data_IF_085363561321
#
_entry.id   IF_085363561321
#
_cell.length_a   1.000
_cell.length_b   1.000
_cell.length_c   1.000
_cell.angle_alpha   90.00
_cell.angle_beta   90.00
_cell.angle_gamma   90.00
#
_symmetry.space_group_name_H-M   'P 1'
#
loop_
_entity.id
_entity.type
_entity.pdbx_description
1 polymer ?
#
# COMPACT_ATOMS: atom_id res chain seq x y z
N UNK A 1 -7.30 -1.27 21.43
CA UNK A 1 -7.94 -0.74 21.30
C UNK A 1 -8.15 0.72 22.22
N UNK A 2 -7.65 1.65 21.79
CA UNK A 2 -8.62 3.25 22.33
C UNK A 2 -9.98 2.89 23.06
N UNK A 3 -10.22 4.00 23.97
CA UNK A 3 -11.46 3.80 24.43
C UNK A 3 -11.56 5.46 24.16
N UNK A 4 -13.03 5.72 24.73
CA UNK A 4 -13.68 7.25 24.64
C UNK A 4 -12.72 7.96 25.82
N UNK A 5 -12.14 7.53 26.51
CA UNK A 5 -11.61 7.98 28.35
C UNK A 5 -10.10 8.79 27.05
N UNK A 6 -9.84 8.00 26.50
CA UNK A 6 -8.50 8.66 26.29
C UNK A 6 -8.22 9.79 25.08
N UNK A 7 -8.92 9.68 24.76
CA UNK A 7 -9.54 11.17 23.43
C UNK A 7 -10.42 12.00 23.91
N UNK A 8 -11.49 11.65 24.87
CA UNK A 8 -12.36 12.81 25.27
C UNK A 8 -11.86 14.08 25.55
N UNK A 9 -12.53 15.26 25.92
CA UNK A 9 -12.38 16.55 26.20
C UNK A 9 -13.13 16.45 27.39
N UNK A 10 -12.28 16.33 28.53
CA UNK A 10 -12.71 16.43 29.58
C UNK A 10 -13.40 18.20 30.07
N UNK A 11 -13.04 18.89 29.57
CA UNK A 11 -13.96 20.38 30.04
C UNK A 11 -14.80 20.51 29.16
N UNK A 12 -16.23 20.23 29.75
CA UNK A 12 -17.30 20.44 29.43
C UNK A 12 -17.98 21.59 29.29
N UNK A 13 -18.16 22.72 28.43
CA UNK A 13 -19.19 23.72 28.57
C UNK A 13 -20.24 23.23 28.60
N UNK A 14 -21.13 23.61 29.70
CA UNK A 14 -22.30 23.13 30.54
C UNK A 14 -23.57 24.08 31.10
N UNK A 15 -24.80 23.94 30.63
CA UNK A 15 -25.58 25.34 31.05
C UNK A 15 -26.74 24.40 31.79
N UNK A 16 -28.01 25.27 32.59
CA UNK A 16 -29.10 24.77 32.74
C UNK A 16 -30.19 24.35 31.68
N UNK A 17 -31.17 24.18 32.25
CA UNK A 17 -31.98 23.94 31.09
C UNK A 17 -32.81 25.27 30.64
N UNK A 18 -32.63 26.24 32.09
CA UNK A 18 -33.73 27.14 32.14
C UNK A 18 -32.70 28.44 31.82
N UNK A 19 -31.63 27.87 31.42
CA UNK A 19 -30.28 29.40 30.80
C UNK A 19 -30.92 30.11 28.93
N UNK A 20 -31.18 31.29 29.65
CA UNK A 20 -31.59 32.35 28.23
C UNK A 20 -30.66 31.79 27.09
N UNK A 21 -31.40 31.14 25.65
CA UNK A 21 -30.65 30.68 24.46
C UNK A 21 -29.52 31.42 23.96
N UNK A 22 -30.02 32.91 23.99
CA UNK A 22 -28.78 34.01 23.51
C UNK A 22 -27.61 33.79 24.05
N UNK A 23 -27.69 33.88 25.37
CA UNK A 23 -26.39 33.69 26.33
C UNK A 23 -25.75 32.44 25.95
N UNK A 24 -26.20 31.26 25.65
CA UNK A 24 -25.70 30.27 25.51
C UNK A 24 -25.11 30.28 23.65
N UNK A 25 -25.88 30.83 23.32
CA UNK A 25 -25.45 31.28 22.06
C UNK A 25 -23.79 31.86 21.52
N UNK A 26 -23.65 32.81 22.89
CA UNK A 26 -22.64 34.05 23.04
C UNK A 26 -21.39 33.01 23.58
N UNK A 27 -21.63 32.29 24.59
CA UNK A 27 -20.91 31.17 25.11
C UNK A 27 -20.49 30.14 24.15
N UNK A 28 -20.38 29.62 22.98
CA UNK A 28 -20.85 29.11 21.68
C UNK A 28 -19.76 29.97 21.05
N UNK A 29 -20.14 31.22 20.36
CA UNK A 29 -19.20 32.07 19.68
C UNK A 29 -17.79 32.45 20.40
N UNK A 30 -18.38 32.94 21.65
CA UNK A 30 -16.73 33.72 22.28
C UNK A 30 -15.80 32.10 22.75
N UNK A 31 -16.37 31.07 22.74
CA UNK A 31 -15.34 29.88 23.02
C UNK A 31 -15.23 29.13 21.56
N UNK A 32 -15.85 29.44 20.59
CA UNK A 32 -15.59 28.69 19.33
C UNK A 32 -15.99 27.05 19.44
N UNK A 33 -17.04 27.03 20.44
CA UNK A 33 -17.98 25.99 20.30
C UNK A 33 -18.98 25.69 19.75
N UNK A 34 -19.08 24.33 19.55
CA UNK A 34 -20.10 24.28 18.40
C UNK A 34 -21.40 23.08 18.88
N UNK A 35 -20.99 22.98 20.13
CA UNK A 35 -21.96 22.18 20.96
C UNK A 35 -21.86 23.01 22.85
N UNK A 36 -23.46 22.93 23.11
CA UNK A 36 -23.12 22.95 25.16
C UNK A 36 -23.89 22.32 25.54
N UNK A 37 -23.43 21.25 26.49
CA UNK A 37 -23.98 20.56 26.91
C UNK A 37 -25.05 21.12 28.08
N UNK A 38 -26.46 20.36 28.02
CA UNK A 38 -27.43 20.93 28.94
C UNK A 38 -27.32 19.97 30.24
N UNK A 39 -27.40 20.24 31.37
CA UNK A 39 -27.27 19.43 32.76
C UNK A 39 -28.21 19.94 33.53
N UNK A 40 -28.66 18.55 34.59
CA UNK A 40 -29.19 18.88 35.95
C UNK A 40 -28.36 18.16 36.83
N UNK A 41 -27.74 18.39 37.65
CA UNK A 41 -26.73 18.66 38.76
C UNK A 41 -25.45 18.10 37.99
N UNK A 42 -24.79 16.77 38.48
CA UNK A 42 -24.03 16.25 37.59
C UNK A 42 -24.58 15.25 36.30
N UNK A 43 -26.01 15.19 35.79
CA UNK A 43 -26.44 14.59 34.68
C UNK A 43 -26.66 15.41 33.65
N UNK A 44 -26.13 14.89 32.44
CA UNK A 44 -26.42 15.60 31.09
C UNK A 44 -27.96 15.15 30.65
N UNK A 45 -28.81 16.15 30.81
CA UNK A 45 -29.73 15.87 30.53
C UNK A 45 -30.34 16.46 28.73
N UNK A 46 -29.48 17.03 28.47
CA UNK A 46 -29.98 17.53 26.89
C UNK A 46 -28.59 18.02 26.11
N UNK A 47 -28.57 18.20 24.87
CA UNK A 47 -27.34 18.58 23.94
C UNK A 47 -27.80 19.59 23.20
N UNK A 48 -27.20 21.01 23.20
CA UNK A 48 -27.93 22.13 22.29
C UNK A 48 -26.40 22.31 21.23
N UNK A 49 -26.96 21.93 19.96
CA UNK A 49 -26.15 22.05 18.78
C UNK A 49 -26.58 23.43 17.96
N UNK A 50 -25.39 23.33 16.83
CA UNK A 50 -25.88 24.68 15.58
C UNK A 50 -26.88 24.49 14.48
N UNK A 51 -27.11 22.79 14.52
CA UNK A 51 -27.80 22.34 13.78
C UNK A 51 -29.17 22.47 14.54
N UNK A 52 -29.00 21.94 15.91
CA UNK A 52 -30.75 22.51 17.04
C UNK A 52 -30.82 24.10 16.63
N UNK A 53 -30.02 25.17 16.76
CA UNK A 53 -30.35 26.22 16.54
C UNK A 53 -30.64 26.56 15.51
N UNK A 54 -30.27 26.29 13.97
CA UNK A 54 -30.52 26.56 12.40
C UNK A 54 -32.45 25.49 12.67
N UNK A 55 -32.35 24.29 12.85
CA UNK A 55 -33.54 23.54 12.70
C UNK A 55 -34.91 24.07 13.61
N UNK A 56 -35.04 24.01 14.87
CA UNK A 56 -35.50 24.47 16.17
C UNK A 56 -35.98 25.62 15.95
N UNK A 57 -35.54 26.88 16.06
CA UNK A 57 -35.43 28.51 15.81
C UNK A 57 -36.13 28.53 15.28
N UNK A 58 -35.95 28.30 14.18
CA UNK A 58 -36.58 28.67 12.42
C UNK A 58 -37.58 27.90 12.31
N UNK A 59 -38.08 26.83 12.99
CA UNK A 59 -39.20 25.80 12.65
C UNK A 59 -40.32 26.74 14.04
N UNK A 60 -39.58 27.40 15.21
CA UNK A 60 -40.71 27.81 16.25
C UNK A 60 -41.05 29.39 15.76
N UNK A 61 -40.25 30.34 15.02
CA UNK A 61 -40.96 31.36 14.34
C UNK A 61 -40.48 32.55 15.51
N UNK A 62 -39.95 32.44 16.10
CA UNK A 62 -40.01 34.01 17.40
C UNK A 62 -38.38 34.05 17.53
N UNK A 63 -38.76 35.64 18.57
CA UNK A 63 -37.40 36.35 18.44
C UNK A 63 -36.93 34.96 19.90
N UNK A 64 -35.58 35.04 18.98
CA UNK A 64 -34.34 34.10 20.42
C UNK A 64 -34.43 34.69 21.42
N UNK A 65 -34.69 35.81 21.61
CA UNK A 65 -34.81 36.57 23.51
C UNK A 65 -35.48 35.60 24.00
N UNK A 66 -37.07 35.29 23.43
CA UNK A 66 -37.81 34.65 24.29
C UNK A 66 -37.91 33.11 24.52
N UNK A 67 -36.27 32.26 24.26
CA UNK A 67 -36.11 30.83 24.02
C UNK A 67 -35.15 30.69 25.08
N UNK A 68 -35.42 30.28 25.94
CA UNK A 68 -34.21 28.87 26.33
C UNK A 68 -33.63 27.98 25.88
N UNK A 69 -32.72 27.18 26.89
CA UNK A 69 -32.10 26.10 25.85
C UNK A 69 -32.89 24.85 25.97
N UNK A 70 -33.42 24.69 26.88
CA UNK A 70 -34.12 23.54 27.35
C UNK A 70 -35.53 23.46 26.25
N UNK A 71 -36.13 24.32 25.64
CA UNK A 71 -36.80 24.48 24.18
C UNK A 71 -36.06 24.12 22.92
N UNK A 72 -34.83 24.08 22.52
CA UNK A 72 -34.26 23.95 21.20
C UNK A 72 -33.15 22.82 21.88
N UNK A 73 -33.10 22.35 22.96
CA UNK A 73 -31.69 21.07 22.72
C UNK A 73 -32.62 20.33 22.25
N UNK A 74 -31.69 19.09 21.77
CA UNK A 74 -31.84 17.23 22.05
C UNK A 74 -31.91 16.82 23.00
N UNK A 75 -33.08 16.11 23.16
CA UNK A 75 -33.35 15.30 24.76
C UNK A 75 -33.67 14.06 24.34
N UNK A 76 -33.79 12.98 25.06
CA UNK A 76 -32.20 12.82 26.30
C UNK A 76 -30.89 12.87 24.98
N UNK A 77 -30.07 13.30 25.12
CA UNK A 77 -28.93 13.24 24.74
C UNK A 77 -28.21 11.81 24.50
N UNK A 78 -27.34 11.30 23.52
CA UNK A 78 -27.27 10.36 23.41
C UNK A 78 -25.67 10.23 24.25
N UNK A 79 -25.44 9.30 24.87
CA UNK A 79 -24.37 8.99 25.56
C UNK A 79 -23.73 8.02 25.40
N UNK A 80 -21.76 7.88 26.29
CA UNK A 80 -21.29 6.83 26.21
C UNK A 80 -20.12 6.82 27.32
N UNK A 81 -20.12 5.88 27.50
CA UNK A 81 -18.93 5.38 28.77
C UNK A 81 -17.96 5.53 28.20
N UNK A 82 -16.72 5.97 29.41
CA UNK A 82 -15.40 5.54 29.30
C UNK A 82 -14.61 4.71 28.75
N UNK A 83 -15.52 3.29 29.14
CA UNK A 83 -15.14 2.04 28.64
C UNK A 83 -15.14 2.18 27.18
N UNK A 84 -16.28 2.89 27.06
CA UNK A 84 -16.89 2.95 25.23
C UNK A 84 -15.73 2.73 24.01
N UNK A 85 -14.97 1.79 23.06
CA UNK A 85 -14.20 1.77 22.18
C UNK A 85 -14.73 3.07 20.90
N UNK A 86 -13.37 3.68 20.74
CA UNK A 86 -13.85 4.49 19.59
C UNK A 86 -14.28 4.33 18.53
N UNK A 87 -14.12 2.86 17.79
CA UNK A 87 -15.05 2.40 16.84
C UNK A 87 -16.58 2.36 17.07
N UNK A 88 -16.93 2.01 18.12
CA UNK A 88 -18.61 1.95 18.73
C UNK A 88 -18.67 2.82 18.60
N UNK A 89 -17.89 4.61 19.41
CA UNK A 89 -18.36 6.17 19.55
C UNK A 89 -18.49 6.19 18.22
N UNK A 90 -17.44 6.14 17.17
CA UNK A 90 -17.77 6.54 15.62
C UNK A 90 -18.88 5.62 15.15
N UNK A 91 -19.05 4.68 15.27
CA UNK A 91 -20.32 4.01 14.50
C UNK A 91 -21.79 4.72 15.44
N UNK A 92 -21.83 4.57 16.20
CA UNK A 92 -23.05 5.75 16.41
C UNK A 92 -23.40 6.94 16.09
N UNK A 93 -22.20 7.78 16.55
CA UNK A 93 -22.19 9.15 15.28
C UNK A 93 -22.92 9.05 14.08
N UNK A 94 -22.12 7.74 13.12
CA UNK A 94 -22.50 7.87 11.94
C UNK A 94 -23.95 7.50 11.82
N UNK A 95 -24.03 6.30 12.75
CA UNK A 95 -25.85 5.69 12.53
C UNK A 95 -26.56 6.61 12.69
N UNK A 96 -26.67 7.43 13.46
CA UNK A 96 -27.52 8.23 13.96
C UNK A 96 -27.28 10.26 13.85
N UNK A 97 -26.26 10.29 12.76
CA UNK A 97 -25.91 11.59 12.37
C UNK A 97 -25.91 12.60 13.24
N UNK A 98 -25.49 12.19 14.12
CA UNK A 98 -24.25 13.03 15.53
C UNK A 98 -23.44 13.28 15.30
N UNK A 99 -22.50 14.44 15.90
CA UNK A 99 -21.00 14.99 15.53
C UNK A 99 -20.35 14.99 16.76
N UNK A 100 -21.01 14.99 17.84
CA UNK A 100 -20.94 14.68 19.35
C UNK A 100 -21.65 13.75 19.85
N UNK A 101 -20.48 13.04 21.32
CA UNK A 101 -21.24 12.35 22.48
C UNK A 101 -21.08 12.75 23.79
N UNK A 102 -21.73 13.19 24.44
CA UNK A 102 -21.14 13.28 25.70
C UNK A 102 -20.75 11.89 26.32
N UNK A 103 -19.81 12.18 27.25
CA UNK A 103 -18.89 10.76 27.54
C UNK A 103 -20.02 10.81 29.43
N UNK A 104 -20.14 9.95 30.27
CA UNK A 104 -20.85 9.92 31.50
C UNK A 104 -19.90 8.97 32.01
N UNK A 105 -19.83 9.25 33.41
CA UNK A 105 -19.24 7.67 34.46
C UNK A 105 -20.35 6.96 34.69
N UNK A 106 -20.25 5.73 35.19
CA UNK A 106 -21.20 4.56 35.89
C UNK A 106 -22.27 5.53 36.51
N UNK A 107 -22.09 6.47 37.19
CA UNK A 107 -23.26 6.92 38.23
C UNK A 107 -23.80 8.05 37.01
N UNK A 108 -23.96 7.91 35.64
CA UNK A 108 -24.53 9.06 34.72
C UNK A 108 -23.99 10.40 34.68
N UNK A 109 -22.63 10.67 35.44
CA UNK A 109 -22.41 12.38 35.21
C UNK A 109 -21.72 12.97 34.57
N UNK A 110 -21.50 13.69 34.01
CA UNK A 110 -20.81 14.23 32.44
C UNK A 110 -19.46 14.24 33.16
N UNK A 111 -18.87 13.96 32.15
CA UNK A 111 -17.13 13.24 32.54
C UNK A 111 -16.11 14.36 31.54
N UNK A 112 -16.82 13.96 29.91
CA UNK A 112 -16.30 14.66 29.27
C UNK A 112 -17.14 14.45 27.84
N UNK A 113 -16.33 15.17 26.33
CA UNK A 113 -17.34 14.92 25.03
C UNK A 113 -16.28 14.42 24.62
N UNK A 114 -16.82 13.76 23.09
CA UNK A 114 -16.13 13.26 21.83
C UNK A 114 -16.77 13.86 21.20
N UNK A 115 -15.99 14.31 19.72
CA UNK A 115 -16.30 14.59 18.25
C UNK A 115 -15.96 13.77 17.62
N UNK A 116 -16.57 13.57 16.22
CA UNK A 116 -16.00 12.67 14.59
C UNK A 116 -14.59 12.84 15.02
N UNK A 117 -14.16 14.08 14.77
CA UNK A 117 -12.92 14.56 14.74
C UNK A 117 -11.72 13.64 15.02
N UNK A 118 -12.51 13.32 17.05
CA UNK A 118 -11.39 13.30 17.99
C UNK A 118 -11.34 11.55 17.57
N UNK A 119 -12.58 11.13 17.37
CA UNK A 119 -12.47 9.41 17.31
C UNK A 119 -11.75 9.06 15.97
N UNK A 120 -12.31 10.05 15.00
CA UNK A 120 -11.02 9.49 13.42
C UNK A 120 -10.15 9.32 13.66
N UNK A 121 -9.40 10.76 14.08
CA UNK A 121 -7.75 10.69 14.60
C UNK A 121 -7.68 9.42 14.96
N UNK A 122 -8.34 9.29 16.39
CA UNK A 122 -7.72 8.00 17.21
C UNK A 122 -7.53 6.80 16.05
N UNK A 123 -8.68 6.24 15.51
CA UNK A 123 -8.95 5.30 14.94
C UNK A 123 -8.10 5.21 13.78
N UNK A 124 -7.61 6.40 12.75
CA UNK A 124 -6.43 6.89 11.87
C UNK A 124 -5.02 6.34 12.77
N UNK A 125 -4.76 6.71 13.77
CA UNK A 125 -3.74 6.62 14.63
C UNK A 125 -3.71 5.01 14.93
N UNK A 126 -4.64 4.58 15.58
CA UNK A 126 -4.63 2.87 16.19
C UNK A 126 -4.39 2.16 14.82
N UNK A 127 -4.74 2.75 13.16
CA UNK A 127 -4.54 1.79 12.29
C UNK A 127 -3.12 1.97 11.95
N UNK A 128 -2.84 2.96 11.75
CA UNK A 128 -1.38 3.38 11.42
C UNK A 128 -0.21 2.51 12.33
N UNK A 129 -0.28 2.14 13.61
CA UNK A 129 0.48 2.02 14.12
C UNK A 129 0.22 0.26 14.18
N UNK A 130 -0.99 -0.28 14.14
CA UNK A 130 -1.54 -1.69 13.54
C UNK A 130 -0.19 -2.15 12.42
N UNK A 131 -0.66 -1.30 11.71
CA UNK A 131 0.42 -1.09 10.42
C UNK A 131 1.68 -1.48 10.38
N UNK A 132 2.68 -0.23 11.52
CA UNK A 132 3.56 -0.13 11.78
C UNK A 132 3.92 -1.53 12.18
N UNK A 133 3.17 -2.14 13.35
CA UNK A 133 4.01 -3.52 13.86
C UNK A 133 3.81 -4.58 12.46
N UNK A 134 2.76 -4.51 12.15
CA UNK A 134 2.69 -5.73 11.15
C UNK A 134 4.06 -5.63 10.79
N UNK A 135 4.38 -4.51 9.49
CA UNK A 135 5.36 -4.37 8.81
C UNK A 135 7.13 -5.06 9.30
N UNK A 136 7.09 -4.21 10.40
CA UNK A 136 8.17 -4.81 11.42
C UNK A 136 8.22 -6.15 11.90
N UNK A 137 7.14 -6.95 12.48
CA UNK A 137 7.49 -8.34 12.54
C UNK A 137 7.48 -9.06 11.13
N UNK A 138 6.73 -8.81 9.73
CA UNK A 138 7.16 -9.25 8.70
C UNK A 138 8.63 -9.30 8.38
N UNK A 139 8.86 -8.41 8.65
CA UNK A 139 10.20 -7.98 7.96
C UNK A 139 11.68 -8.59 9.15
N UNK A 140 11.46 -8.85 10.06
CA UNK A 140 11.97 -9.72 11.26
C UNK A 140 11.61 -11.17 10.57
N UNK A 141 10.62 -11.90 10.53
CA UNK A 141 10.14 -12.81 10.33
C UNK A 141 10.83 -13.36 8.37
N UNK A 142 10.86 -12.41 7.51
CA UNK A 142 11.67 -12.63 6.26
C UNK A 142 13.34 -12.64 6.48
N UNK A 143 13.85 -11.90 7.47
CA UNK A 143 15.31 -11.83 7.66
C UNK A 143 15.46 -13.17 8.59
N UNK A 144 14.85 -14.11 9.46
CA UNK A 144 14.82 -15.12 10.36
C UNK A 144 14.85 -16.46 9.49
N UNK A 145 13.63 -15.83 8.09
CA UNK A 145 13.74 -17.15 7.15
C UNK A 145 14.81 -17.62 6.22
N UNK A 146 15.41 -16.36 5.80
CA UNK A 146 16.30 -15.95 4.61
C UNK A 146 17.70 -16.62 5.22
N UNK A 147 18.04 -16.56 6.21
CA UNK A 147 18.80 -17.00 6.61
C UNK A 147 19.14 -18.39 6.33
N UNK A 148 18.20 -19.12 7.23
CA UNK A 148 18.10 -20.80 6.73
C UNK A 148 18.30 -21.07 5.80
N UNK A 149 17.35 -20.75 4.77
CA UNK A 149 17.18 -20.90 3.66
C UNK A 149 18.61 -20.94 2.70
N UNK A 150 19.18 -19.39 2.81
CA UNK A 150 20.44 -19.36 2.12
C UNK A 150 21.64 -20.78 2.90
N UNK A 151 21.55 -20.83 3.89
CA UNK A 151 22.38 -22.05 4.50
C UNK A 151 22.24 -22.94 3.71
N UNK A 152 20.85 -23.55 3.49
CA UNK A 152 20.54 -24.41 3.22
C UNK A 152 21.10 -24.79 1.90
N UNK A 153 20.21 -23.55 0.93
CA UNK A 153 21.22 -23.56 -0.65
C UNK A 153 22.75 -23.24 -0.59
N UNK A 154 23.12 -23.30 0.48
CA UNK A 154 25.03 -22.82 0.29
C UNK A 154 25.68 -24.97 0.74
N UNK A 155 24.75 -25.24 1.45
CA UNK A 155 25.57 -26.42 1.55
C UNK A 155 25.14 -27.71 0.29
N UNK A 156 23.55 -27.24 -0.36
CA UNK A 156 23.58 -27.89 -1.87
C UNK A 156 24.47 -27.37 -2.84
N UNK A 157 25.11 -25.86 -2.60
CA UNK A 157 25.96 -25.84 -3.62
C UNK A 157 27.03 -26.60 -3.56
N UNK A 158 27.90 -26.74 -2.39
CA UNK A 158 28.81 -27.70 -2.00
C UNK A 158 29.09 -28.67 -2.00
N UNK A 159 27.37 -29.52 -1.93
CA UNK A 159 27.25 -30.65 -2.30
C UNK A 159 27.06 -31.41 -4.07
N UNK A 160 27.10 -29.95 -4.85
CA UNK A 160 26.96 -29.76 -6.15
C UNK A 160 27.97 -29.77 -6.94
N UNK A 161 28.88 -28.66 -6.13
CA UNK A 161 30.48 -28.19 -6.68
C UNK A 161 31.63 -29.17 -6.49
N UNK A 162 31.37 -30.73 -5.86
CA UNK A 162 32.20 -31.58 -5.69
C UNK A 162 33.12 -31.37 -4.70
N UNK A 163 32.62 -30.84 -3.62
CA UNK A 163 33.60 -30.43 -2.96
C UNK A 163 33.76 -31.80 -1.76
N UNK A 164 32.66 -32.23 -1.42
CA UNK A 164 32.87 -33.78 -0.70
C UNK A 164 33.09 -34.73 -1.92
N UNK A 165 32.84 -36.24 -1.53
CA UNK A 165 32.78 -37.58 -2.38
C UNK A 165 32.26 -37.07 -3.54
N UNK A 166 32.71 -38.15 -4.81
CA UNK A 166 31.82 -37.50 -5.98
C UNK A 166 30.31 -37.95 -5.67
N UNK A 167 28.83 -37.48 -5.85
CA UNK A 167 27.83 -37.63 -5.66
C UNK A 167 27.02 -38.99 -6.82
N UNK A 168 26.58 -39.86 -6.64
CA UNK A 168 26.25 -40.61 -7.40
C UNK A 168 25.23 -39.83 -8.62
N UNK A 169 24.79 -40.99 -9.64
CA UNK A 169 23.86 -40.13 -10.52
C UNK A 169 22.43 -39.69 -9.72
N UNK A 170 21.90 -40.63 -9.28
CA UNK A 170 20.68 -40.56 -8.51
C UNK A 170 20.59 -39.02 -6.75
N UNK A 171 21.73 -39.01 -6.88
CA UNK A 171 22.05 -37.86 -5.94
C UNK A 171 22.28 -36.81 -6.01
N UNK A 172 23.14 -36.46 -7.04
CA UNK A 172 22.65 -35.37 -8.05
C UNK A 172 21.54 -35.00 -8.51
N UNK A 173 20.41 -35.66 -9.14
CA UNK A 173 19.63 -35.47 -9.11
C UNK A 173 18.01 -34.83 -7.85
N UNK A 174 18.79 -35.71 -6.97
CA UNK A 174 18.32 -35.41 -5.66
C UNK A 174 18.51 -33.62 -5.07
N UNK A 175 20.00 -33.36 -5.60
CA UNK A 175 20.49 -32.39 -4.79
C UNK A 175 19.95 -31.16 -5.63
N UNK A 176 20.20 -31.26 -7.32
CA UNK A 176 19.77 -30.32 -7.82
C UNK A 176 18.19 -29.78 -7.24
N UNK A 177 17.64 -30.86 -7.08
CA UNK A 177 16.01 -30.43 -6.76
C UNK A 177 16.05 -29.82 -5.75
N UNK A 178 16.61 -29.94 -4.52
CA UNK A 178 17.08 -29.28 -3.29
C UNK A 178 17.17 -28.08 -3.94
N UNK A 179 18.27 -27.79 -4.77
CA UNK A 179 18.63 -26.15 -4.63
C UNK A 179 17.80 -25.91 -5.07
N UNK A 180 16.85 -26.34 -6.13
CA UNK A 180 15.83 -25.60 -7.41
C UNK A 180 14.70 -25.20 -6.21
N UNK A 181 14.21 -25.73 -5.09
CA UNK A 181 13.37 -25.23 -4.24
C UNK A 181 13.65 -24.25 -3.12
N UNK A 182 14.99 -24.64 -3.22
CA UNK A 182 15.48 -23.55 -1.71
C UNK A 182 15.02 -22.24 -2.11
N UNK A 183 16.05 -22.42 -3.77
CA UNK A 183 15.81 -21.12 -4.28
C UNK A 183 14.58 -20.40 -4.78
N UNK A 184 13.75 -21.25 -5.47
CA UNK A 184 12.38 -20.80 -5.18
C UNK A 184 11.56 -20.24 -3.70
N UNK A 185 11.97 -20.82 -2.48
CA UNK A 185 11.81 -20.57 -1.51
C UNK A 185 12.12 -19.12 -0.85
N UNK A 186 13.51 -19.08 -1.44
CA UNK A 186 13.84 -17.69 -1.36
C UNK A 186 12.82 -16.38 -2.45
N UNK A 187 13.13 -16.39 -3.38
CA UNK A 187 12.21 -15.77 -3.92
C UNK A 187 10.92 -15.27 -3.81
N UNK A 188 10.15 -16.82 -3.17
CA UNK A 188 8.97 -16.75 -2.91
C UNK A 188 8.81 -15.58 -1.49
N UNK A 189 9.88 -15.54 -0.42
CA UNK A 189 10.10 -15.00 1.23
C UNK A 189 10.10 -13.68 0.80
N UNK A 190 10.82 -13.13 -0.23
CA UNK A 190 11.53 -12.56 -0.98
C UNK A 190 10.48 -11.57 -1.71
N UNK A 191 9.29 -11.80 -2.34
CA UNK A 191 8.67 -11.15 -3.05
C UNK A 191 7.54 -10.99 -2.41
N UNK A 192 6.76 -11.92 -1.20
CA UNK A 192 5.77 -11.51 -0.41
C UNK A 192 6.27 -10.53 0.86
N UNK A 193 7.76 -9.99 1.17
CA UNK A 193 8.35 -8.97 1.53
C UNK A 193 8.38 -7.75 0.73
N UNK A 194 8.51 -7.80 0.00
CA UNK A 194 8.60 -6.71 -0.88
C UNK A 194 6.96 -6.25 -1.29
N UNK A 195 6.05 -7.24 -1.82
CA UNK A 195 4.59 -6.72 -1.73
C UNK A 195 3.90 -6.25 0.12
N UNK A 196 4.39 -7.06 0.97
CA UNK A 196 3.87 -6.30 2.25
C UNK A 196 4.58 -4.97 2.64
N UNK A 197 5.76 -4.45 2.44
CA UNK A 197 6.21 -3.00 2.59
C UNK A 197 5.56 -1.95 1.48
N UNK A 198 5.06 -2.54 -0.01
CA UNK A 198 4.60 -2.18 -1.09
C UNK A 198 3.23 -1.35 -0.49
N UNK A 199 2.55 -2.36 0.58
CA UNK A 199 0.64 -2.49 1.35
C UNK A 199 0.99 -1.73 2.50
N UNK A 200 1.84 -1.25 3.07
CA UNK A 200 2.48 -0.41 4.32
C UNK A 200 2.27 0.71 3.90
N UNK A 201 2.66 0.80 2.54
CA UNK A 201 2.73 2.84 2.01
C UNK A 201 4.28 3.02 2.24
N UNK A 202 5.07 2.68 3.00
CA UNK A 202 6.14 2.71 3.41
C UNK A 202 7.83 2.75 2.55
N UNK A 203 7.23 2.87 1.70
CA UNK A 203 8.05 2.82 0.25
C UNK A 203 7.89 3.94 -0.12
N UNK A 204 9.11 4.54 0.34
CA UNK A 204 9.64 5.96 -0.40
C UNK A 204 10.49 5.71 -1.83
N UNK A 205 10.11 6.95 -2.74
CA UNK A 205 10.87 6.84 -4.01
C UNK A 205 11.71 7.56 -3.63
N UNK A 206 13.06 6.69 -4.31
CA UNK A 206 14.66 7.80 -4.24
C UNK A 206 14.15 8.09 -5.73
N UNK A 207 14.76 9.59 -5.97
CA UNK A 207 14.79 9.87 -7.09
C UNK A 207 16.05 10.26 -7.25
N UNK A 208 17.14 9.24 -7.85
CA UNK A 208 18.40 9.64 -8.45
C UNK A 208 19.06 9.31 -9.68
N UNK A 209 19.73 10.04 -10.72
CA UNK A 209 20.59 10.06 -12.22
C UNK A 209 20.28 8.51 -12.25
N UNK A 210 20.21 8.32 -13.04
CA UNK A 210 20.27 6.62 -13.67
C UNK A 210 20.88 6.93 -15.15
N UNK A 211 21.95 6.02 -15.10
CA UNK A 211 22.68 5.73 -16.58
C UNK A 211 21.67 4.23 -17.12
N UNK A 212 21.22 4.39 -17.84
CA UNK A 212 19.87 3.31 -18.71
C UNK A 212 21.16 2.16 -19.31
N UNK A 213 21.96 2.73 -20.14
CA UNK A 213 22.96 2.14 -20.29
C UNK A 213 23.93 1.10 -19.58
N UNK A 214 24.33 1.70 -18.31
CA UNK A 214 25.07 0.71 -17.02
C UNK A 214 23.95 -0.29 -16.54
N UNK A 215 22.45 0.10 -16.62
CA UNK A 215 21.25 -0.62 -16.03
C UNK A 215 21.60 -1.71 -16.56
N UNK A 216 21.39 -1.71 -18.00
CA UNK A 216 21.16 -2.54 -19.12
C UNK A 216 22.81 -3.99 -18.95
N UNK A 217 23.67 -2.84 -18.80
CA UNK A 217 24.95 -3.87 -18.62
C UNK A 217 24.95 -4.17 -17.12
N UNK A 218 24.53 -4.01 -16.41
CA UNK A 218 24.19 -4.73 -15.15
C UNK A 218 23.36 -5.79 -15.67
N UNK A 219 22.31 -5.76 -16.14
CA UNK A 219 21.18 -6.75 -16.13
C UNK A 219 21.49 -7.60 -17.19
N UNK A 220 22.21 -7.23 -18.42
CA UNK A 220 22.82 -8.17 -19.08
C UNK A 220 24.15 -9.44 -18.39
N UNK A 221 24.52 -9.10 -17.48
CA UNK A 221 25.84 -9.84 -16.87
C UNK A 221 24.78 -10.35 -15.72
N UNK A 222 24.12 -10.28 -15.21
CA UNK A 222 23.15 -11.09 -14.17
C UNK A 222 22.05 -12.14 -14.88
N UNK A 223 21.57 -11.73 -16.06
CA UNK A 223 21.17 -12.62 -17.06
C UNK A 223 21.78 -13.74 -17.46
N UNK A 224 23.36 -13.17 -17.97
CA UNK A 224 24.20 -14.40 -18.89
C UNK A 224 24.50 -15.48 -18.57
N UNK A 225 24.29 -15.87 -17.47
CA UNK A 225 24.21 -17.42 -17.22
C UNK A 225 22.64 -17.98 -17.01
N UNK A 226 21.46 -17.38 -17.09
CA UNK A 226 20.17 -17.73 -17.15
C UNK A 226 19.76 -17.47 -18.92
N UNK A 227 20.34 -17.44 -19.62
CA UNK A 227 19.37 -17.22 -20.96
C UNK A 227 19.54 -18.49 -21.58
N UNK A 228 18.42 -18.77 -21.95
CA UNK A 228 18.13 -20.81 -22.53
C UNK A 228 18.98 -20.70 -23.69
N UNK A 229 19.30 -22.06 -24.04
CA UNK A 229 20.11 -22.74 -24.91
C UNK A 229 19.37 -22.44 -26.47
N UNK A 230 19.61 -21.17 -27.34
CA UNK A 230 18.88 -21.22 -28.58
C UNK A 230 17.84 -19.93 -28.36
N UNK A 231 18.03 -19.36 -27.33
CA UNK A 231 17.40 -17.62 -27.27
C UNK A 231 18.48 -16.83 -26.91
N UNK A 232 18.23 -15.27 -27.91
CA UNK A 232 19.28 -14.54 -27.55
C UNK A 232 18.60 -13.34 -27.00
N UNK A 233 19.47 -12.65 -26.15
CA UNK A 233 19.03 -11.52 -25.12
C UNK A 233 19.39 -10.11 -26.32
N UNK A 234 19.05 -9.36 -26.13
CA UNK A 234 19.36 -8.10 -26.83
C UNK A 234 19.03 -6.92 -25.82
N UNK A 235 19.77 -6.06 -25.62
CA UNK A 235 19.26 -4.69 -25.05
C UNK A 235 19.41 -3.47 -26.40
N UNK A 236 18.63 -2.48 -25.87
CA UNK A 236 19.16 -1.58 -26.88
C UNK A 236 17.88 -0.42 -26.10
N UNK A 237 19.27 0.94 -26.09
CA UNK A 237 18.84 2.06 -25.33
C UNK A 237 18.73 3.22 -26.37
N UNK A 238 17.31 3.79 -26.83
CA UNK A 238 17.05 4.74 -27.53
C UNK A 238 17.19 5.91 -26.95
N UNK A 239 17.51 6.35 -25.80
CA UNK A 239 17.01 7.69 -24.47
C UNK A 239 18.17 8.35 -24.77
N UNK A 240 19.20 8.08 -25.53
CA UNK A 240 20.94 8.77 -25.30
C UNK A 240 21.35 8.21 -24.19
N UNK A 241 22.38 8.97 -24.34
CA UNK A 241 23.56 9.02 -22.87
C UNK A 241 23.09 10.02 -21.86
N UNK A 242 22.01 10.74 -21.42
CA UNK A 242 21.84 11.65 -20.47
C UNK A 242 21.08 10.58 -19.62
N UNK A 243 21.21 10.62 -17.97
CA UNK A 243 20.79 9.87 -17.43
C UNK A 243 19.35 10.86 -17.43
N UNK A 244 18.23 9.71 -16.52
CA UNK A 244 16.89 9.77 -16.06
C UNK A 244 17.30 10.36 -14.89
N UNK A 245 15.88 10.63 -14.12
CA UNK A 245 15.70 10.72 -13.16
C UNK A 245 14.55 9.80 -12.18
N UNK A 246 15.16 8.95 -11.69
CA UNK A 246 14.74 8.11 -11.08
C UNK A 246 14.81 6.92 -9.74
N UNK A 247 14.18 6.17 -9.26
CA UNK A 247 14.61 4.61 -8.67
C UNK A 247 15.49 3.76 -9.49
N UNK A 248 16.59 3.56 -9.43
CA UNK A 248 17.63 2.93 -9.94
C UNK A 248 17.38 1.15 -8.95
N UNK A 249 16.61 0.81 -7.75
CA UNK A 249 16.39 -0.37 -7.36
C UNK A 249 15.08 -1.13 -8.03
N UNK A 250 14.14 -0.22 -7.74
CA UNK A 250 12.47 -0.20 -8.16
C UNK A 250 12.61 -0.68 -9.72
N UNK A 251 13.18 0.12 -10.58
CA UNK A 251 13.40 -0.12 -12.00
C UNK A 251 13.89 -1.18 -12.51
N UNK A 252 15.27 -1.53 -11.48
CA UNK A 252 15.95 -2.73 -11.96
C UNK A 252 15.02 -3.88 -11.44
N UNK A 253 14.60 -3.85 -10.60
CA UNK A 253 13.78 -5.02 -9.99
C UNK A 253 12.50 -5.40 -10.95
N UNK A 254 11.63 -4.26 -11.48
CA UNK A 254 10.68 -4.61 -12.48
C UNK A 254 11.15 -4.95 -13.61
N UNK A 255 12.49 -4.41 -14.03
CA UNK A 255 12.95 -4.89 -15.13
C UNK A 255 13.45 -6.52 -15.32
N UNK A 256 14.27 -6.79 -14.06
CA UNK A 256 14.61 -8.03 -13.94
C UNK A 256 13.06 -9.24 -13.72
N UNK A 257 12.14 -8.26 -13.27
CA UNK A 257 10.94 -9.62 -13.46
C UNK A 257 10.42 -9.66 -14.82
N UNK A 258 10.22 -8.69 -15.53
CA UNK A 258 9.56 -9.13 -17.30
C UNK A 258 10.54 -9.98 -17.65
N UNK A 259 11.95 -9.51 -18.11
CA UNK A 259 12.83 -10.10 -18.29
C UNK A 259 13.36 -11.42 -17.99
N UNK A 260 12.92 -12.18 -17.18
CA UNK A 260 13.55 -13.18 -16.23
C UNK A 260 12.13 -14.33 -16.65
N UNK A 261 10.42 -13.70 -16.42
CA UNK A 261 9.53 -13.85 -17.27
C UNK A 261 9.63 -14.21 -18.96
N UNK A 262 10.48 -13.39 -19.95
CA UNK A 262 10.42 -13.10 -21.02
C UNK A 262 11.69 -14.37 -21.61
N UNK A 263 12.43 -14.69 -20.89
CA UNK A 263 13.86 -15.97 -21.02
C UNK A 263 13.16 -17.20 -20.41
N UNK A 264 12.46 -17.15 -19.28
CA UNK A 264 11.53 -18.41 -18.79
C UNK A 264 10.73 -18.96 -19.95
N UNK A 265 9.65 -18.37 -20.77
CA UNK A 265 8.62 -18.64 -21.32
C UNK A 265 8.93 -18.86 -22.90
N UNK A 266 10.30 -18.12 -23.40
CA UNK A 266 11.05 -18.50 -24.43
C UNK A 266 11.72 -19.73 -24.48
N UNK A 267 11.35 -20.71 -25.30
CA UNK A 267 12.16 -22.17 -25.53
C UNK A 267 12.82 -21.52 -26.59
N UNK A 268 13.01 -21.36 -27.68
CA UNK A 268 13.97 -20.78 -28.99
C UNK A 268 13.54 -19.38 -29.41
N UNK A 269 14.61 -18.57 -30.10
CA UNK A 269 14.29 -17.39 -30.64
C UNK A 269 14.48 -16.39 -30.13
N UNK A 270 14.25 -15.15 -29.70
CA UNK A 270 14.94 -13.65 -28.82
C UNK A 270 13.98 -13.24 -28.17
N UNK A 271 14.65 -12.47 -27.13
CA UNK A 271 14.21 -11.48 -26.16
C UNK A 271 15.06 -10.31 -26.52
N UNK A 272 13.98 -8.97 -26.42
CA UNK A 272 14.86 -7.97 -27.10
C UNK A 272 14.07 -6.99 -25.92
N UNK A 273 15.33 -5.98 -25.23
CA UNK A 273 14.89 -5.02 -24.19
C UNK A 273 14.84 -4.21 -24.76
N UNK A 274 13.90 -2.75 -24.47
CA UNK A 274 14.48 -1.61 -25.50
C UNK A 274 14.13 -0.58 -24.34
N UNK A 275 14.79 0.76 -24.51
CA UNK A 275 14.04 1.94 -23.55
C UNK A 275 14.47 3.23 -24.59
N UNK A 276 13.33 3.66 -24.65
CA UNK A 276 12.57 4.70 -25.53
C UNK A 276 11.98 5.83 -24.77
N UNK A 277 11.76 7.08 -25.30
CA UNK A 277 10.87 8.21 -24.72
C UNK A 277 9.69 7.92 -25.77
N UNK A 278 8.51 7.88 -24.97
CA UNK A 278 7.17 7.64 -26.02
C UNK A 278 6.23 8.45 -25.43
N UNK A 279 5.44 9.08 -26.39
CA UNK A 279 4.51 10.42 -25.63
C UNK A 279 5.02 10.87 -24.09
N UNK A 280 6.44 11.45 -23.93
CA UNK A 280 6.62 12.38 -22.99
C UNK A 280 7.09 11.48 -22.04
N UNK A 281 6.71 10.19 -22.08
CA UNK A 281 7.11 9.37 -20.81
C UNK A 281 8.37 8.36 -20.92
N UNK A 282 9.36 8.15 -20.24
CA UNK A 282 10.10 7.04 -20.23
C UNK A 282 9.62 5.47 -20.52
N UNK A 283 10.15 5.11 -21.40
CA UNK A 283 9.18 3.71 -21.91
C UNK A 283 10.20 2.21 -22.22
N UNK A 284 10.00 1.46 -21.39
CA UNK A 284 10.77 0.15 -21.79
C UNK A 284 9.65 -0.92 -21.95
N UNK A 285 9.95 -1.55 -23.21
CA UNK A 285 9.55 -2.64 -23.76
C UNK A 285 10.44 -3.83 -23.35
N UNK A 286 9.75 -5.11 -23.59
CA UNK A 286 9.99 -6.11 -23.36
C UNK A 286 9.50 -6.94 -24.14
N UNK A 287 10.21 -7.56 -25.48
CA UNK A 287 9.44 -8.34 -26.36
C UNK A 287 10.30 -9.60 -26.65
N UNK A 288 9.50 -10.91 -26.45
CA UNK A 288 9.87 -11.93 -26.42
C UNK A 288 9.16 -12.63 -27.60
N UNK A 289 9.66 -13.80 -28.11
CA UNK A 289 9.22 -14.93 -29.37
C UNK A 289 8.84 -16.26 -28.21
N UNK A 290 8.05 -15.90 -27.17
CA UNK A 290 7.81 -17.33 -26.48
C UNK A 290 6.36 -17.74 -26.74
N UNK A 291 5.93 -18.38 -26.11
CA UNK A 291 4.80 -19.67 -26.05
C UNK A 291 3.82 -18.40 -26.13
N UNK A 292 3.93 -17.50 -25.86
CA UNK A 292 2.44 -16.07 -25.53
C UNK A 292 1.74 -16.61 -24.71
N UNK A 293 0.81 -15.30 -24.76
CA UNK A 293 -0.48 -15.67 -23.31
C UNK A 293 -1.61 -15.88 -24.07
N UNK A 294 -2.49 -16.35 -23.65
CA UNK A 294 -4.30 -16.67 -24.10
C UNK A 294 -4.44 -15.40 -23.94
N UNK A 295 -5.65 -14.84 -24.73
CA UNK A 295 -6.73 -13.46 -24.01
C UNK A 295 -7.45 -13.74 -23.17
N UNK A 296 -8.21 -15.07 -22.89
CA UNK A 296 -8.52 -15.06 -21.85
C UNK A 296 -7.69 -15.00 -20.28
N UNK A 297 -6.10 -14.88 -19.99
CA UNK A 297 -5.45 -14.87 -19.35
C UNK A 297 -4.99 -13.49 -18.77
N UNK A 298 -4.89 -12.30 -20.00
CA UNK A 298 -4.46 -11.38 -20.08
C UNK A 298 -4.36 -10.39 -18.94
N UNK A 299 -6.43 -10.58 -18.76
CA UNK A 299 -6.81 -9.95 -17.63
C UNK A 299 -6.04 -10.43 -15.99
N UNK A 300 -5.92 -11.37 -16.37
CA UNK A 300 -5.44 -12.14 -14.49
C UNK A 300 -4.04 -11.87 -14.40
N UNK A 301 -3.07 -11.92 -15.19
CA UNK A 301 -1.57 -12.14 -15.34
C UNK A 301 -0.79 -11.35 -14.05
N UNK A 302 -1.45 -10.08 -13.68
CA UNK A 302 -1.34 -9.57 -12.96
C UNK A 302 -2.24 -9.86 -11.09
N UNK A 303 -2.82 -10.81 -11.48
CA UNK A 303 -3.32 -11.32 -10.06
C UNK A 303 -2.39 -12.03 -8.92
N UNK A 304 -2.84 -12.30 -7.72
CA UNK A 304 -1.65 -12.78 -6.80
C UNK A 304 -1.92 -14.34 -7.51
N UNK A 305 -0.83 -15.13 -7.24
CA UNK A 305 -0.58 -16.74 -7.18
C UNK A 305 -1.50 -16.80 -8.69
N UNK A 306 -1.97 -16.12 -9.69
CA UNK A 306 -2.06 -16.45 -10.76
C UNK A 306 -1.16 -17.75 -11.94
N UNK A 307 -1.40 -18.81 -12.21
CA UNK A 307 -0.72 -19.12 -13.42
C UNK A 307 -1.62 -19.09 -14.28
N UNK A 308 -1.04 -19.54 -15.63
CA UNK A 308 -1.96 -19.81 -16.94
C UNK A 308 -1.87 -20.92 -16.84
N UNK A 309 -2.85 -22.02 -17.05
CA UNK A 309 -3.29 -22.85 -17.05
C UNK A 309 -2.15 -24.29 -16.99
N UNK A 310 -1.83 -25.12 -16.36
CA UNK A 310 -0.64 -26.20 -15.39
C UNK A 310 -1.05 -27.13 -16.35
N UNK A 311 -1.82 -27.58 -17.66
CA UNK A 311 -1.61 -29.04 -17.89
C UNK A 311 -0.57 -29.06 -18.47
N UNK A 312 0.65 -28.49 -19.18
CA UNK A 312 1.94 -28.83 -19.48
C UNK A 312 3.27 -27.92 -19.25
N UNK A 313 3.07 -27.11 -18.46
CA UNK A 313 4.12 -26.41 -17.92
C UNK A 313 4.96 -26.65 -16.62
N UNK A 314 4.94 -27.76 -16.33
CA UNK A 314 5.15 -28.19 -14.65
C UNK A 314 6.81 -28.11 -14.83
N UNK A 315 7.34 -27.43 -15.77
CA UNK A 315 8.90 -27.65 -15.65
C UNK A 315 8.96 -26.07 -15.49
N UNK A 316 8.02 -25.12 -15.42
CA UNK A 316 8.41 -23.04 -15.74
C UNK A 316 7.56 -23.26 -14.85
N UNK A 317 7.04 -23.63 -13.47
CA UNK A 317 6.08 -22.78 -12.74
C UNK A 317 6.72 -21.88 -11.25
N UNK A 318 6.75 -20.54 -11.64
CA UNK A 318 7.23 -19.51 -10.58
C UNK A 318 6.17 -19.36 -9.75
N UNK A 319 6.02 -18.53 -8.64
CA UNK A 319 5.15 -18.10 -7.39
C UNK A 319 4.02 -17.30 -7.98
N UNK A 320 3.87 -16.90 -9.13
CA UNK A 320 2.60 -16.16 -9.93
C UNK A 320 2.71 -14.59 -9.06
N UNK A 321 3.65 -14.27 -8.58
CA UNK A 321 3.82 -12.97 -7.50
C UNK A 321 4.79 -11.74 -8.47
N UNK A 322 5.82 -11.97 -9.36
CA UNK A 322 6.45 -11.17 -10.05
C UNK A 322 6.25 -10.45 -10.92
N UNK A 323 4.93 -10.74 -11.66
CA UNK A 323 4.22 -9.34 -12.26
C UNK A 323 3.60 -8.47 -11.76
N UNK A 324 2.78 -9.13 -9.96
CA UNK A 324 2.29 -8.22 -9.55
C UNK A 324 2.99 -7.34 -8.36
N UNK A 325 4.36 -7.84 -8.59
CA UNK A 325 5.04 -6.86 -7.55
C UNK A 325 5.32 -5.54 -8.64
N UNK A 326 5.94 -6.36 -9.69
CA UNK A 326 5.95 -5.38 -11.02
C UNK A 326 4.99 -4.20 -11.00
N UNK A 327 3.67 -4.56 -10.95
CA UNK A 327 2.33 -3.68 -11.07
C UNK A 327 2.17 -2.70 -9.95
N UNK A 328 2.55 -3.10 -8.57
CA UNK A 328 2.88 -2.13 -6.81
C UNK A 328 4.01 -1.23 -7.16
N UNK A 329 5.23 -2.14 -7.91
CA UNK A 329 6.36 -0.76 -7.94
C UNK A 329 6.04 -0.07 -9.07
N UNK A 330 5.56 -0.22 -9.99
CA UNK A 330 5.28 0.57 -10.84
C UNK A 330 4.29 2.00 -10.43
N UNK A 331 2.87 1.23 -9.61
CA UNK A 331 1.90 2.04 -9.14
C UNK A 331 2.60 3.29 -8.02
N UNK A 332 3.70 2.98 -7.17
CA UNK A 332 4.39 3.60 -6.47
C UNK A 332 5.65 4.40 -7.27
N UNK A 333 5.57 4.11 -8.30
CA UNK A 333 6.39 5.35 -9.35
C UNK A 333 5.82 5.97 -10.18
N UNK A 334 4.61 5.77 -9.85
CA UNK A 334 3.67 6.30 -10.56
C UNK A 334 3.15 6.07 -12.15
N UNK A 335 3.99 5.15 -12.13
CA UNK A 335 4.17 4.35 -13.89
C UNK A 335 2.74 3.39 -13.83
N UNK A 336 2.77 2.59 -14.88
CA UNK A 336 1.90 1.26 -15.45
C UNK A 336 3.04 0.41 -16.20
N UNK A 337 2.25 -0.81 -16.67
CA UNK A 337 2.48 -2.08 -17.31
C UNK A 337 1.26 -2.07 -18.12
N UNK A 338 1.88 -2.42 -19.31
CA UNK A 338 0.71 -2.68 -19.97
C UNK A 338 1.28 -4.04 -21.13
N UNK A 339 0.89 -5.28 -21.62
CA UNK A 339 0.98 -5.93 -22.59
C UNK A 339 0.21 -6.59 -23.15
N UNK A 340 1.12 -6.94 -24.50
CA UNK A 340 0.14 -7.49 -25.80
C UNK A 340 0.99 -8.68 -25.96
N UNK A 341 0.04 -9.81 -26.11
CA UNK A 341 0.36 -11.13 -26.80
C UNK A 341 -0.58 -12.20 -27.21
N UNK A 342 -0.25 -12.78 -27.99
CA UNK A 342 -0.64 -13.65 -28.93
C UNK A 342 -0.07 -15.02 -28.51
N UNK A 343 -0.70 -15.93 -28.06
CA UNK A 343 -0.52 -17.28 -28.31
C UNK A 343 -0.29 -17.94 -29.51
N UNK A 344 1.20 -18.38 -28.94
CA UNK A 344 1.98 -19.32 -30.31
C UNK A 344 3.37 -18.31 -31.01
N UNK A 345 2.84 -16.62 -30.83
CA UNK A 345 3.67 -16.03 -31.35
C UNK A 345 5.19 -15.27 -30.69
N UNK A 346 4.47 -15.14 -29.10
CA UNK A 346 5.38 -13.73 -28.00
C UNK A 346 4.24 -13.39 -27.29
N UNK A 347 5.34 -12.50 -26.67
CA UNK A 347 4.68 -11.52 -25.93
C UNK A 347 5.23 -9.87 -25.81
N UNK A 348 5.06 -8.81 -25.58
CA UNK A 348 5.31 -7.62 -25.52
C UNK A 348 5.12 -6.47 -24.42
N UNK A 349 5.91 -6.74 -23.14
CA UNK A 349 5.49 -6.19 -22.01
C UNK A 349 5.76 -4.65 -22.44
N UNK A 350 5.34 -3.57 -22.19
CA UNK A 350 5.48 -2.25 -21.62
C UNK A 350 5.69 -1.51 -20.54
N UNK A 351 6.35 -1.40 -20.00
CA UNK A 351 6.30 -0.16 -18.55
C UNK A 351 7.03 1.07 -19.16
N UNK A 352 5.54 2.01 -18.51
CA UNK A 352 5.96 3.24 -19.22
C UNK A 352 6.04 4.00 -17.31
N UNK A 353 6.83 4.98 -17.55
CA UNK A 353 6.99 5.83 -15.82
C UNK A 353 7.23 6.89 -15.96
N UNK A 354 6.80 7.92 -15.45
CA UNK A 354 6.91 9.25 -15.26
C UNK A 354 7.99 10.23 -14.89
N UNK A 355 9.15 10.30 -15.79
CA UNK A 355 10.61 10.50 -15.43
C UNK A 355 10.86 11.83 -15.87
N UNK A 356 10.87 12.79 -15.03
CA UNK A 356 11.93 14.11 -15.81
C UNK A 356 13.30 14.22 -16.46
N UNK A 357 13.51 14.61 -17.73
CA UNK A 357 14.56 14.58 -18.37
C UNK A 357 15.42 15.67 -17.43
N UNK A 358 16.53 14.93 -17.09
CA UNK A 358 17.56 16.16 -16.67
C UNK A 358 18.19 17.00 -17.67
N UNK A 359 17.25 18.14 -18.13
CA UNK A 359 18.15 19.10 -19.09
C UNK A 359 18.96 19.72 -18.70
N UNK A 360 20.34 19.10 -19.54
CA UNK A 360 21.49 19.74 -19.42
C UNK A 360 21.30 20.97 -19.65
N UNK A 361 22.12 21.96 -18.46
CA UNK A 361 22.36 23.02 -19.06
C UNK A 361 23.05 23.64 -20.65
N UNK A 362 23.48 24.41 -21.09
CA UNK A 362 23.88 24.36 -22.74
C UNK A 362 25.29 24.24 -22.67
N UNK A 363 25.96 23.78 -23.13
CA UNK A 363 26.91 23.13 -22.91
C UNK A 363 28.34 24.52 -23.08
N UNK A 364 29.09 24.63 -21.65
CA UNK A 364 29.90 26.04 -21.98
C UNK A 364 31.22 25.35 -22.89
N UNK A 365 30.98 26.87 -23.74
CA UNK A 365 31.89 26.34 -24.64
C UNK A 365 33.29 27.32 -24.81
N UNK A 366 34.21 26.55 -25.34
CA UNK A 366 35.65 26.23 -24.93
C UNK A 366 36.25 27.26 -24.99
#
# INVERSE_FOLDING_TARGET
>A
MQTVATVMTPEVSSVDRDFPLLKAIAIMAKRAISCVVVREGPRPIGILTERDLVRKLFAAGGDPAMFRVGDVMTTPPQTVTEETTTLEALQLLRTRAFRRLPVVDPNGALVGIVTQTDLLHAVIADLEEASRLKSEILSTVSHELRTPIALIAGYVDLLSEGTFEPLQPRQQEVVARVQRTSSQLVDLVNAAFELIQLEAGRVSVACNPIDVEALFEQLGREFRALVPEGVSLHWRNELGTQPILGDHAKLKASLKNVVDNALKFTTAGRVEVMAAWADGLLTFVVQDTGIGIPAADLSHIFELFRQVDASDTRRFAGVGLGLHVVKRLLDVLGGRIAVDSTLGVGSTFRITIPAPRVMGGPPTRP
#
